data_IF_705257274731
#
_entry.id   IF_705257274731
#
_cell.length_a   1.000
_cell.length_b   1.000
_cell.length_c   1.000
_cell.angle_alpha   90.00
_cell.angle_beta   90.00
_cell.angle_gamma   90.00
#
_symmetry.space_group_name_H-M   'P 1'
#
loop_
_entity.id
_entity.type
_entity.pdbx_description
1 polymer ?
#
# COMPACT_ATOMS: atom_id res chain seq x y z
N UNK A 1 -1.50 19.34 -32.67
CA UNK A 1 -1.73 17.75 -32.44
C UNK A 1 -0.50 16.67 -31.19
N UNK A 2 0.60 16.96 -31.44
CA UNK A 2 1.59 16.94 -30.44
C UNK A 2 1.67 17.39 -29.25
N UNK A 3 1.06 18.70 -28.38
CA UNK A 3 0.72 19.06 -27.06
C UNK A 3 -0.26 18.58 -26.51
N UNK A 4 -1.51 17.98 -27.51
CA UNK A 4 -2.46 17.34 -26.72
C UNK A 4 -2.23 15.73 -25.94
N UNK A 5 -1.18 15.21 -27.07
CA UNK A 5 -0.49 14.06 -26.68
C UNK A 5 0.11 14.20 -25.67
N UNK A 6 1.01 14.86 -25.31
CA UNK A 6 1.95 15.20 -24.15
C UNK A 6 1.00 15.49 -23.12
N UNK A 7 0.19 16.45 -23.14
CA UNK A 7 -0.80 16.24 -21.99
C UNK A 7 -1.82 15.03 -21.53
N UNK A 8 -1.75 14.07 -22.37
CA UNK A 8 -2.66 12.41 -22.52
C UNK A 8 -1.94 11.89 -21.71
N UNK A 9 -0.65 12.01 -21.88
CA UNK A 9 0.80 11.01 -21.37
C UNK A 9 0.89 11.21 -19.85
N UNK A 10 0.84 12.67 -19.83
CA UNK A 10 0.59 13.30 -18.27
C UNK A 10 0.04 13.01 -17.15
N UNK A 11 -1.12 13.36 -18.15
CA UNK A 11 -2.23 13.01 -17.41
C UNK A 11 -2.14 11.34 -16.45
N UNK A 12 -1.66 10.56 -17.60
CA UNK A 12 -1.67 8.83 -17.13
C UNK A 12 -0.34 8.77 -16.29
N UNK A 13 0.61 9.47 -16.29
CA UNK A 13 1.57 9.54 -15.26
C UNK A 13 1.27 10.15 -13.91
N UNK A 14 0.55 10.94 -13.78
CA UNK A 14 0.08 11.28 -12.28
C UNK A 14 -1.15 10.38 -11.92
N UNK A 15 -2.20 9.83 -12.71
CA UNK A 15 -2.88 9.01 -12.21
C UNK A 15 -1.88 7.85 -11.65
N UNK A 16 -1.04 7.03 -12.55
CA UNK A 16 -0.31 6.10 -11.94
C UNK A 16 0.37 6.76 -10.50
N UNK A 17 1.15 7.60 -10.51
CA UNK A 17 1.76 8.06 -8.94
C UNK A 17 0.54 8.13 -8.43
N UNK A 18 -0.35 8.63 -8.35
CA UNK A 18 -1.66 8.84 -7.39
C UNK A 18 -2.40 7.57 -6.53
N UNK A 19 -2.39 6.50 -7.69
CA UNK A 19 -2.41 4.90 -7.34
C UNK A 19 -1.65 4.10 -6.44
N UNK A 20 -0.25 4.47 -6.86
CA UNK A 20 0.77 4.12 -6.55
C UNK A 20 1.07 4.70 -4.85
N UNK A 21 1.09 6.18 -4.20
CA UNK A 21 0.74 6.94 -3.35
C UNK A 21 -0.14 6.27 -2.17
N UNK A 22 -1.61 6.19 -2.88
CA UNK A 22 -2.62 5.77 -1.89
C UNK A 22 -2.29 4.26 -1.39
N UNK A 23 -1.66 3.45 -2.33
CA UNK A 23 -1.06 1.63 -1.68
C UNK A 23 -0.69 2.19 -0.71
N UNK A 24 0.68 3.15 -0.76
CA UNK A 24 1.55 2.76 -0.17
C UNK A 24 1.02 3.26 1.41
N UNK A 25 0.36 4.53 1.44
CA UNK A 25 -0.18 4.77 2.48
C UNK A 25 -1.23 3.73 3.19
N UNK A 26 -1.35 2.55 2.89
CA UNK A 26 -2.64 2.09 3.12
C UNK A 26 -1.71 -0.01 3.58
N UNK A 27 -0.63 0.12 3.29
CA UNK A 27 0.53 -0.37 3.75
C UNK A 27 1.17 0.32 4.97
N UNK A 28 1.26 1.58 5.25
CA UNK A 28 2.06 2.31 6.43
C UNK A 28 0.40 2.35 7.36
N UNK A 29 -0.24 1.16 7.14
CA UNK A 29 -1.48 1.68 8.83
C UNK A 29 -1.01 0.63 9.66
N UNK A 30 -0.38 0.05 9.40
CA UNK A 30 -0.01 -1.61 10.44
C UNK A 30 1.08 -0.73 11.03
N UNK A 31 2.38 0.21 10.42
CA UNK A 31 2.85 0.41 11.05
C UNK A 31 2.25 1.44 12.28
N UNK A 32 1.29 2.46 11.70
CA UNK A 32 1.13 3.26 12.48
C UNK A 32 0.15 3.09 13.60
N UNK A 33 -0.56 1.74 13.75
CA UNK A 33 -1.03 0.76 14.39
C UNK A 33 -0.37 -0.03 15.20
N UNK A 34 1.01 0.35 15.23
CA UNK A 34 2.22 -0.35 16.40
C UNK A 34 1.78 -1.70 16.02
N UNK A 35 1.93 -1.86 14.56
CA UNK A 35 1.70 -3.41 14.07
C UNK A 35 3.17 -3.81 13.44
N UNK A 36 3.48 -5.00 12.95
CA UNK A 36 4.41 -5.46 11.97
C UNK A 36 3.92 -6.40 11.32
N UNK A 37 3.90 -5.96 9.79
CA UNK A 37 3.86 -7.19 8.57
C UNK A 37 4.74 -8.62 8.87
N UNK A 38 4.17 -9.56 9.43
CA UNK A 38 4.46 -11.15 9.89
C UNK A 38 3.78 -12.08 8.72
N UNK A 39 3.79 -13.21 8.39
CA UNK A 39 3.90 -14.29 7.56
C UNK A 39 2.76 -14.49 8.30
N UNK A 40 1.29 -14.76 7.66
CA UNK A 40 0.20 -15.72 7.39
C UNK A 40 0.14 -16.70 8.88
N UNK A 41 1.43 -17.54 8.75
CA UNK A 41 1.56 -18.81 9.53
C UNK A 41 2.09 -18.40 10.91
N UNK A 42 2.29 -16.99 11.35
CA UNK A 42 2.99 -16.52 12.57
C UNK A 42 1.70 -16.37 13.75
N UNK A 43 1.81 -17.12 14.76
CA UNK A 43 1.29 -17.64 15.80
C UNK A 43 1.55 -16.60 17.01
N UNK A 44 0.20 -16.13 17.69
CA UNK A 44 1.00 -15.22 19.63
C UNK A 44 0.84 -13.81 18.97
N UNK A 45 -0.13 -13.68 18.58
CA UNK A 45 -0.04 -11.69 17.93
C UNK A 45 -1.26 -11.40 17.76
N UNK A 46 -1.89 -10.36 18.00
CA UNK A 46 -2.91 -10.01 17.58
C UNK A 46 -3.04 -9.14 16.20
N UNK A 47 -3.86 -10.05 15.55
CA UNK A 47 -4.04 -9.39 14.04
C UNK A 47 -4.90 -8.38 13.83
N UNK A 48 -4.29 -6.76 13.22
CA UNK A 48 -4.80 -6.23 12.72
C UNK A 48 -5.44 -5.85 11.48
N UNK A 49 -6.45 -4.94 11.43
CA UNK A 49 -7.49 -4.51 9.78
C UNK A 49 -6.36 -3.29 9.11
N UNK A 50 -5.31 -4.19 9.12
CA UNK A 50 -4.02 -3.35 8.37
C UNK A 50 -3.56 -4.35 6.68
N UNK A 51 -3.75 -3.84 5.69
CA UNK A 51 -3.24 -4.13 4.52
C UNK A 51 -1.45 -4.27 4.98
N UNK A 52 -0.19 -5.22 4.61
CA UNK A 52 0.66 -5.35 3.61
C UNK A 52 1.17 -5.03 2.75
N UNK A 53 2.10 -4.66 2.43
CA UNK A 53 2.75 -4.72 0.89
C UNK A 53 2.83 -6.04 0.42
N UNK A 54 3.06 -7.55 1.70
CA UNK A 54 2.65 -8.64 0.84
C UNK A 54 1.69 -9.72 1.31
N UNK A 55 0.33 -9.99 -0.08
CA UNK A 55 -0.68 -10.77 -0.20
C UNK A 55 -0.15 -12.01 1.36
N UNK A 56 1.09 -12.38 1.66
CA UNK A 56 1.44 -13.60 2.21
C UNK A 56 1.15 -12.97 3.59
N UNK A 57 1.74 -11.93 4.07
CA UNK A 57 1.52 -10.66 5.50
C UNK A 57 0.50 -10.49 5.48
N UNK A 58 0.37 -10.72 7.24
CA UNK A 58 -0.75 -9.71 7.40
C UNK A 58 0.00 -9.16 8.90
N UNK A 59 -0.95 -7.97 9.03
CA UNK A 59 -0.13 -7.19 10.04
C UNK A 59 -0.98 -7.80 11.59
N UNK A 60 0.41 -7.58 12.50
CA UNK A 60 0.19 -8.14 13.67
C UNK A 60 1.02 -7.44 14.93
N UNK A 61 0.16 -7.64 15.61
CA UNK A 61 0.95 -6.88 16.89
C UNK A 61 0.96 -7.66 18.09
N UNK A 62 2.41 -7.55 18.68
CA UNK A 62 2.64 -8.49 20.01
C UNK A 62 1.64 -7.63 21.51
#
# INVERSE_FOLDING_TARGET
MKLLFLLFLLLICLIQTASGRRRDMRFRQCEKMGGLCKYQKTHGCSILPAECKSRYKHCCRL
#
